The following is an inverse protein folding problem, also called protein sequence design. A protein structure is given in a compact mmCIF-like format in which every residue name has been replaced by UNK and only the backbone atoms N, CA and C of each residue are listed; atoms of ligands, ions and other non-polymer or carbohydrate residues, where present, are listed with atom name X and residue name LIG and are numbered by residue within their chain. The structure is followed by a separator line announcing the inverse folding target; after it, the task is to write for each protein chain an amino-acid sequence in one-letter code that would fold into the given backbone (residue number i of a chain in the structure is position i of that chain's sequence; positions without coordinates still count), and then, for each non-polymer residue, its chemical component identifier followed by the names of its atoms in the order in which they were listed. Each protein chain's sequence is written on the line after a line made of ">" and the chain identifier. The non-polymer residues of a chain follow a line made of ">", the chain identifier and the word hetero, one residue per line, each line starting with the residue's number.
data_IF_589610921195
#
_entry.id   IF_589610921195
#
_cell.length_a   1.000
_cell.length_b   1.000
_cell.length_c   1.000
_cell.angle_alpha   90.00
_cell.angle_beta   90.00
_cell.angle_gamma   90.00
#
_symmetry.space_group_name_H-M   'P 1'
#
loop_
_entity.id
_entity.type
_entity.pdbx_description
1 polymer ?
#
# COMPACT_ATOMS: atom_id res chain seq x y z
N UNK A 1 18.33 42.23 -46.36
CA UNK A 1 17.90 40.91 -45.87
C UNK A 1 18.24 40.75 -44.68
N UNK A 2 17.46 41.13 -43.30
CA UNK A 2 17.93 41.03 -42.11
C UNK A 2 17.31 39.86 -42.03
N UNK A 3 19.07 39.28 -41.02
CA UNK A 3 18.67 37.81 -40.00
C UNK A 3 17.84 37.98 -38.76
N UNK A 4 16.40 38.20 -38.77
CA UNK A 4 16.31 37.89 -37.71
C UNK A 4 16.81 36.62 -36.88
N UNK A 5 18.07 37.04 -35.74
CA UNK A 5 18.54 36.23 -34.59
C UNK A 5 17.30 36.06 -33.94
N UNK A 6 16.57 34.46 -34.23
CA UNK A 6 15.99 33.77 -33.21
C UNK A 6 16.65 33.69 -31.77
N UNK A 7 16.27 34.52 -30.70
CA UNK A 7 16.51 34.26 -29.51
C UNK A 7 16.18 33.37 -29.08
N UNK A 8 16.54 32.36 -28.79
CA UNK A 8 16.44 31.03 -28.11
C UNK A 8 16.09 31.17 -26.83
N UNK A 9 14.81 31.25 -26.49
CA UNK A 9 13.97 31.74 -25.14
C UNK A 9 14.95 31.10 -23.78
N UNK A 10 15.83 30.23 -23.66
CA UNK A 10 16.36 29.32 -23.13
C UNK A 10 18.27 29.90 -23.03
N UNK A 11 18.67 30.98 -23.91
CA UNK A 11 20.16 30.82 -24.56
C UNK A 11 20.72 31.73 -22.79
N UNK A 12 19.67 32.69 -22.18
CA UNK A 12 20.26 33.60 -20.99
C UNK A 12 20.10 32.95 -19.89
N UNK A 13 19.68 32.02 -19.50
CA UNK A 13 18.97 31.34 -18.23
C UNK A 13 20.19 30.68 -17.66
N UNK A 14 20.55 30.80 -16.07
CA UNK A 14 21.54 30.39 -15.60
C UNK A 14 20.81 28.32 -15.67
N UNK A 15 22.02 27.85 -15.98
CA UNK A 15 21.72 26.35 -15.58
C UNK A 15 20.89 25.86 -14.57
N UNK A 16 20.92 26.37 -13.65
CA UNK A 16 19.94 26.43 -11.64
C UNK A 16 18.71 26.76 -12.13
N UNK A 17 18.48 27.11 -13.02
CA UNK A 17 17.19 28.03 -13.24
C UNK A 17 15.99 26.93 -14.23
N UNK A 18 17.05 27.09 -15.34
CA UNK A 18 16.63 25.65 -16.03
C UNK A 18 16.27 24.30 -15.57
N UNK A 19 17.38 23.50 -14.42
CA UNK A 19 17.18 22.41 -13.84
C UNK A 19 15.88 22.65 -12.82
N UNK A 20 15.71 23.74 -12.51
CA UNK A 20 14.27 24.06 -11.55
C UNK A 20 13.35 23.78 -12.31
N UNK A 21 13.39 24.66 -13.18
CA UNK A 21 11.98 24.59 -14.55
C UNK A 21 11.92 23.39 -14.75
N UNK A 22 12.93 22.63 -15.16
CA UNK A 22 12.54 21.39 -15.68
C UNK A 22 12.54 19.95 -14.50
N UNK A 23 13.08 20.25 -13.38
CA UNK A 23 12.88 19.36 -12.51
C UNK A 23 11.22 19.26 -11.47
N UNK A 24 10.83 20.20 -11.80
CA UNK A 24 9.34 21.06 -11.74
C UNK A 24 8.40 20.71 -12.31
N UNK A 25 8.48 20.69 -13.24
CA UNK A 25 7.96 20.22 -14.96
C UNK A 25 7.47 18.97 -14.88
N UNK A 26 8.87 18.01 -14.48
CA UNK A 26 9.27 16.89 -14.36
C UNK A 26 8.07 16.04 -12.87
N UNK A 27 8.40 16.64 -12.27
CA UNK A 27 7.48 16.50 -10.74
C UNK A 27 5.75 16.17 -11.05
N UNK A 28 5.55 17.41 -11.53
CA UNK A 28 4.03 17.68 -11.86
C UNK A 28 3.63 16.91 -12.95
N UNK A 29 4.16 16.54 -13.64
CA UNK A 29 3.59 15.62 -14.68
C UNK A 29 4.31 14.32 -15.34
N UNK A 30 4.07 13.24 -15.33
CA UNK A 30 5.23 11.74 -15.46
C UNK A 30 4.97 12.11 -17.22
N UNK A 31 4.16 12.59 -17.95
CA UNK A 31 4.39 12.70 -19.18
C UNK A 31 5.37 13.48 -19.58
N UNK A 32 5.19 14.83 -19.32
CA UNK A 32 6.15 15.61 -19.16
C UNK A 32 7.63 15.35 -19.17
N UNK A 33 7.78 14.28 -18.20
CA UNK A 33 9.22 14.11 -17.39
C UNK A 33 9.72 13.41 -18.33
N UNK A 34 8.95 12.36 -19.32
CA UNK A 34 9.14 11.38 -20.37
C UNK A 34 9.84 12.09 -21.28
N UNK A 35 8.95 13.13 -21.67
CA UNK A 35 9.42 14.00 -22.80
C UNK A 35 10.42 14.56 -22.97
N UNK A 36 10.52 15.29 -22.05
CA UNK A 36 12.08 16.53 -20.81
C UNK A 36 13.44 15.16 -21.18
N UNK A 37 12.98 13.92 -20.89
CA UNK A 37 14.39 12.98 -20.70
C UNK A 37 14.85 12.83 -22.23
N UNK A 38 13.86 13.07 -23.14
CA UNK A 38 14.25 12.78 -24.38
C UNK A 38 15.05 14.13 -24.88
N UNK A 39 15.10 15.22 -24.69
CA UNK A 39 15.64 16.40 -24.61
C UNK A 39 17.22 16.69 -25.00
N UNK A 40 17.85 15.97 -23.79
CA UNK A 40 19.34 16.45 -23.90
C UNK A 40 19.89 15.23 -22.74
N UNK A 41 21.21 14.90 -22.70
CA UNK A 41 21.22 14.25 -21.63
C UNK A 41 21.35 14.81 -20.47
N UNK A 42 21.76 16.11 -19.88
CA UNK A 42 21.37 16.67 -19.10
C UNK A 42 20.30 16.86 -18.54
N UNK A 43 19.45 17.11 -19.24
CA UNK A 43 18.12 17.17 -18.51
C UNK A 43 17.28 15.77 -18.33
N UNK A 44 17.52 14.86 -19.17
CA UNK A 44 17.70 13.82 -18.75
C UNK A 44 18.08 13.30 -17.30
N UNK A 45 19.40 13.62 -16.76
CA UNK A 45 20.14 13.10 -15.59
C UNK A 45 19.49 13.77 -14.76
N UNK A 46 18.67 14.88 -14.79
CA UNK A 46 17.62 16.21 -13.90
C UNK A 46 16.69 15.56 -13.56
N UNK A 47 15.46 14.55 -14.85
CA UNK A 47 14.18 14.24 -14.66
C UNK A 47 14.10 12.92 -14.64
N UNK A 48 15.87 12.12 -14.52
CA UNK A 48 15.50 10.62 -14.53
C UNK A 48 14.88 9.97 -13.12
N UNK A 49 15.54 10.75 -12.30
CA UNK A 49 14.72 10.23 -10.93
C UNK A 49 13.16 10.50 -10.45
N UNK A 50 12.51 11.10 -11.38
CA UNK A 50 11.16 11.38 -11.17
C UNK A 50 10.66 10.84 -12.00
N UNK A 51 10.90 9.73 -12.92
CA UNK A 51 10.22 9.00 -13.63
C UNK A 51 10.67 7.61 -13.15
N UNK A 52 11.52 7.46 -12.02
CA UNK A 52 11.59 6.04 -11.76
C UNK A 52 11.40 6.19 -10.17
N UNK A 53 10.94 7.41 -9.57
CA UNK A 53 10.58 7.18 -8.20
C UNK A 53 9.36 6.66 -7.98
N UNK A 54 8.13 6.62 -8.52
CA UNK A 54 7.06 5.58 -8.83
C UNK A 54 7.09 4.79 -9.91
N UNK A 55 6.99 3.77 -9.88
CA UNK A 55 7.04 2.60 -10.76
C UNK A 55 5.55 1.97 -10.71
N UNK A 56 4.73 1.66 -11.67
CA UNK A 56 3.42 0.95 -11.86
C UNK A 56 3.54 0.44 -12.51
N UNK A 57 3.66 -1.03 -12.62
CA UNK A 57 3.75 -2.11 -13.69
C UNK A 57 2.40 -2.98 -13.87
N UNK A 58 1.70 -2.58 -14.42
CA UNK A 58 -0.10 -3.15 -14.59
C UNK A 58 0.23 -3.99 -15.81
N UNK A 59 0.96 -4.46 -16.44
CA UNK A 59 0.92 -5.36 -17.64
C UNK A 59 2.34 -6.05 -17.85
N UNK A 60 2.32 -7.09 -18.22
CA UNK A 60 3.58 -8.14 -18.43
C UNK A 60 4.69 -7.26 -19.55
N UNK A 61 3.79 -6.87 -20.22
CA UNK A 61 4.78 -5.34 -21.46
C UNK A 61 5.22 -4.85 -20.60
N UNK A 62 4.86 -3.77 -19.46
CA UNK A 62 5.20 -3.08 -18.92
C UNK A 62 6.63 -3.86 -17.84
N UNK A 63 6.30 -4.59 -17.23
CA UNK A 63 7.46 -5.47 -16.25
C UNK A 63 8.32 -5.80 -17.23
N UNK A 64 8.46 -5.93 -18.13
CA UNK A 64 9.48 -6.50 -19.68
C UNK A 64 10.48 -5.44 -19.91
N UNK A 65 9.73 -4.23 -20.09
CA UNK A 65 10.28 -3.16 -20.56
C UNK A 65 10.88 -2.38 -19.28
N UNK A 66 10.08 -2.47 -18.00
CA UNK A 66 11.22 -2.16 -16.83
C UNK A 66 12.19 -2.46 -16.23
N UNK A 67 12.11 -4.07 -16.93
CA UNK A 67 13.38 -4.79 -16.38
C UNK A 67 14.80 -4.60 -17.49
N UNK A 68 13.95 -4.44 -18.78
CA UNK A 68 15.02 -3.95 -19.79
C UNK A 68 15.88 -2.75 -19.79
N UNK A 69 15.15 -1.97 -18.97
CA UNK A 69 15.70 -0.89 -18.64
C UNK A 69 16.51 -0.28 -17.36
N UNK A 70 15.90 -1.29 -16.27
CA UNK A 70 16.89 -1.38 -15.17
C UNK A 70 17.94 -1.90 -15.24
N UNK A 71 18.15 -3.23 -16.30
CA UNK A 71 18.95 -3.98 -16.65
C UNK A 71 20.49 -3.11 -17.05
N UNK A 72 20.20 -2.00 -18.03
CA UNK A 72 21.24 -1.07 -18.14
C UNK A 72 21.54 -0.21 -17.29
N UNK A 73 21.26 -0.04 -16.28
CA UNK A 73 21.45 1.17 -14.90
C UNK A 73 22.14 0.46 -14.10
N UNK A 74 23.16 0.77 -13.09
CA UNK A 74 23.55 0.48 -11.83
C UNK A 74 22.70 -0.29 -11.01
N UNK A 75 23.05 -0.77 -10.01
CA UNK A 75 21.89 -1.44 -8.97
C UNK A 75 21.72 -0.58 -8.34
N UNK A 76 22.83 0.28 -7.68
CA UNK A 76 22.69 1.40 -6.68
C UNK A 76 21.62 2.63 -7.16
N UNK A 77 21.50 2.47 -8.54
CA UNK A 77 20.58 3.72 -9.11
C UNK A 77 19.26 3.39 -9.00
N UNK A 78 19.20 1.86 -9.16
CA UNK A 78 17.25 1.57 -9.02
C UNK A 78 17.15 1.24 -7.41
N UNK A 79 17.98 0.67 -6.62
CA UNK A 79 17.47 1.12 -5.14
C UNK A 79 17.25 2.24 -5.19
N UNK A 80 18.13 3.32 -4.96
CA UNK A 80 18.05 4.39 -4.46
C UNK A 80 16.88 5.43 -5.49
N UNK A 81 16.66 4.98 -6.54
CA UNK A 81 15.42 6.27 -7.07
C UNK A 81 14.37 5.26 -7.56
N UNK A 82 14.01 3.80 -6.73
CA UNK A 82 12.71 3.73 -6.81
C UNK A 82 12.20 3.26 -5.41
N UNK A 83 11.07 4.63 -4.89
CA UNK A 83 10.64 4.62 -3.75
C UNK A 83 9.32 3.97 -3.84
N UNK A 84 8.69 3.68 -4.42
CA UNK A 84 7.09 3.01 -4.88
C UNK A 84 6.85 2.48 -5.88
N UNK A 85 6.78 1.25 -5.55
CA UNK A 85 6.58 -0.09 -6.53
C UNK A 85 5.42 -0.60 -6.47
N UNK A 86 4.33 -0.63 -7.67
CA UNK A 86 2.88 -0.86 -7.57
C UNK A 86 3.39 -2.33 -8.94
N UNK A 87 3.56 -3.43 -8.66
CA UNK A 87 3.33 -4.62 -9.70
C UNK A 87 2.00 -5.67 -9.21
N UNK A 88 1.30 -4.94 -10.39
CA UNK A 88 -0.09 -5.37 -10.93
C UNK A 88 -0.19 -6.26 -12.22
N UNK A 89 0.56 -6.17 -12.88
CA UNK A 89 1.28 -7.26 -13.73
C UNK A 89 0.86 -8.79 -13.55
N UNK A 90 0.21 -9.71 -14.18
CA UNK A 90 -0.16 -10.95 -14.24
C UNK A 90 1.67 -11.40 -14.89
N UNK A 91 2.04 -11.87 -14.71
CA UNK A 91 3.63 -12.06 -15.03
C UNK A 91 4.13 -13.28 -14.39
N UNK A 92 5.46 -13.34 -15.46
CA UNK A 92 6.46 -14.71 -14.98
C UNK A 92 6.93 -14.59 -13.72
N UNK A 93 6.31 -15.36 -12.29
CA UNK A 93 6.96 -15.27 -11.20
C UNK A 93 8.43 -14.71 -11.23
N UNK A 94 9.40 -14.74 -11.85
CA UNK A 94 11.20 -14.61 -12.16
C UNK A 94 11.16 -13.12 -11.96
N UNK A 95 10.65 -12.89 -13.34
CA UNK A 95 10.33 -11.66 -13.48
C UNK A 95 10.21 -10.92 -12.29
N UNK A 96 8.85 -10.89 -11.79
CA UNK A 96 8.42 -10.14 -10.71
C UNK A 96 9.67 -10.28 -9.18
N UNK A 97 10.51 -11.32 -8.99
CA UNK A 97 11.27 -11.29 -8.41
C UNK A 97 12.35 -10.88 -8.44
N UNK A 98 12.72 -10.51 -9.60
CA UNK A 98 14.06 -9.36 -10.10
C UNK A 98 13.97 -8.53 -10.15
N UNK A 99 12.39 -8.07 -10.55
CA UNK A 99 12.01 -6.64 -10.28
C UNK A 99 12.11 -6.12 -8.44
N UNK A 100 11.66 -6.74 -7.52
CA UNK A 100 11.52 -7.05 -6.39
C UNK A 100 13.04 -6.76 -5.55
N UNK A 101 13.83 -7.59 -6.19
CA UNK A 101 15.93 -7.99 -5.72
C UNK A 101 16.13 -6.76 -6.43
N UNK A 102 15.95 -6.05 -7.62
CA UNK A 102 16.83 -4.78 -8.06
C UNK A 102 16.20 -3.40 -7.27
N UNK A 103 15.02 -3.69 -6.49
CA UNK A 103 13.91 -2.42 -5.90
C UNK A 103 13.99 -2.86 -4.70
N UNK A 104 15.11 -3.12 -3.57
CA UNK A 104 15.09 -3.04 -2.36
C UNK A 104 14.82 -1.96 -1.74
N UNK A 105 15.02 -0.78 -2.26
CA UNK A 105 14.81 0.25 -0.90
C UNK A 105 13.93 1.30 -0.97
N UNK A 106 12.88 0.41 -1.59
CA UNK A 106 10.92 0.78 -1.68
C UNK A 106 10.73 1.62 -0.57
N UNK A 107 9.83 2.17 -0.33
CA UNK A 107 9.25 2.95 0.99
C UNK A 107 7.87 2.26 1.33
N UNK A 108 7.15 2.30 0.01
CA UNK A 108 5.86 1.65 -0.45
C UNK A 108 5.79 0.37 -1.71
N UNK A 109 5.19 -0.62 -1.27
CA UNK A 109 4.99 -1.82 -1.80
C UNK A 109 3.71 -1.97 -2.54
N UNK A 110 3.20 -2.01 -3.41
CA UNK A 110 1.75 -2.88 -3.63
C UNK A 110 1.56 -3.53 -4.82
N UNK A 111 1.34 -4.92 -4.51
CA UNK A 111 1.18 -6.58 -4.95
C UNK A 111 -0.48 -6.39 -5.35
N UNK A 112 -0.02 -6.57 -6.40
CA UNK A 112 -2.07 -7.11 -7.23
C UNK A 112 -1.48 -8.33 -7.84
N UNK A 113 -0.52 -9.14 -7.74
CA UNK A 113 -0.05 -11.14 -8.35
C UNK A 113 -0.57 -11.71 -6.96
N UNK A 114 -0.58 -12.91 -7.88
CA UNK A 114 -0.97 -13.68 -6.61
C UNK A 114 0.28 -14.13 -5.59
N UNK A 115 0.39 -13.85 -4.67
CA UNK A 115 1.34 -14.06 -3.38
C UNK A 115 1.50 -15.46 -3.15
N UNK A 116 0.42 -16.23 -2.46
CA UNK A 116 0.82 -17.70 -2.18
C UNK A 116 1.87 -18.66 -3.39
N UNK A 117 1.21 -18.11 -4.83
CA UNK A 117 2.01 -18.82 -5.96
C UNK A 117 3.57 -18.24 -6.31
N UNK A 118 3.61 -16.98 -5.90
CA UNK A 118 5.06 -16.34 -5.37
C UNK A 118 5.94 -16.77 -4.51
N UNK A 119 5.20 -17.22 -3.62
CA UNK A 119 5.89 -17.76 -2.14
C UNK A 119 6.25 -19.05 -2.80
N UNK A 120 5.88 -19.81 -3.21
CA UNK A 120 5.82 -21.60 -3.43
C UNK A 120 6.81 -21.45 -4.46
N UNK A 121 6.86 -20.98 -4.83
CA UNK A 121 8.03 -21.10 -6.61
C UNK A 121 9.43 -20.30 -6.14
N UNK A 122 9.32 -18.89 -5.40
CA UNK A 122 10.34 -18.22 -5.32
C UNK A 122 11.09 -18.07 -3.58
N UNK A 123 10.07 -18.33 -2.92
CA UNK A 123 9.94 -18.07 -1.35
C UNK A 123 9.40 -16.91 -1.40
N UNK A 124 9.97 -16.16 0.23
CA UNK A 124 9.81 -14.63 1.09
C UNK A 124 10.93 -14.14 0.87
N UNK A 125 11.92 -14.48 0.33
CA UNK A 125 13.28 -14.12 0.39
C UNK A 125 13.45 -12.89 0.03
N UNK A 126 12.91 -12.17 -1.21
CA UNK A 126 13.15 -10.71 -1.38
C UNK A 126 11.74 -9.98 -1.19
N UNK A 127 11.09 -10.20 -0.67
CA UNK A 127 10.37 -9.29 0.19
C UNK A 127 10.71 -8.92 1.61
N UNK A 128 10.84 -9.97 2.21
CA UNK A 128 11.56 -9.94 3.60
C UNK A 128 12.68 -9.59 3.69
N UNK A 129 13.71 -9.01 2.44
CA UNK A 129 14.84 -8.31 2.10
C UNK A 129 14.07 -6.59 1.81
N UNK A 130 13.41 -6.51 2.20
CA UNK A 130 12.57 -4.89 1.80
C UNK A 130 13.00 -4.08 3.37
N UNK A 131 14.06 -3.82 4.00
CA UNK A 131 13.84 -3.36 5.04
C UNK A 131 13.56 -1.77 5.07
N UNK A 132 13.64 -1.14 4.34
CA UNK A 132 12.97 0.20 3.67
C UNK A 132 11.84 -0.08 3.95
N UNK A 133 10.47 -0.63 3.75
CA UNK A 133 9.42 -0.59 3.38
C UNK A 133 8.77 -0.31 4.36
N UNK A 134 8.00 0.54 4.16
CA UNK A 134 6.98 1.00 5.75
C UNK A 134 5.89 0.75 5.36
N UNK A 135 5.58 1.07 3.83
CA UNK A 135 3.84 0.83 3.64
C UNK A 135 3.85 -0.50 2.59
N UNK A 136 3.14 -1.79 2.57
CA UNK A 136 2.59 -2.99 1.81
C UNK A 136 1.19 -3.21 1.85
N UNK A 137 1.12 -3.03 0.23
CA UNK A 137 -0.85 -3.29 0.07
C UNK A 137 -0.98 -4.37 -0.70
N UNK A 138 -1.33 -5.28 -0.13
CA UNK A 138 -1.86 -6.86 -0.72
C UNK A 138 -3.53 -6.55 -1.61
N UNK A 139 -3.50 -6.48 -3.03
CA UNK A 139 -4.41 -5.92 -3.66
C UNK A 139 -4.81 -6.79 -4.52
N UNK A 140 -6.33 -7.26 -4.70
CA UNK A 140 -6.76 -7.72 -5.65
C UNK A 140 -6.13 -9.49 -5.51
N UNK A 141 -5.97 -10.24 -6.75
CA UNK A 141 -5.52 -11.63 -6.62
C UNK A 141 -4.76 -11.67 -5.44
N UNK A 142 -4.02 -10.77 -4.65
CA UNK A 142 -2.83 -11.35 -4.16
C UNK A 142 -3.20 -11.64 -2.80
N UNK A 143 -4.70 -11.74 -2.32
CA UNK A 143 -5.36 -12.46 -0.82
C UNK A 143 -6.34 -13.38 -1.74
N UNK A 144 -6.61 -13.29 -3.03
CA UNK A 144 -7.37 -14.48 -3.36
C UNK A 144 -7.86 -15.78 -2.80
N UNK A 145 -5.99 -16.31 -2.45
CA UNK A 145 -6.39 -17.88 -2.16
C UNK A 145 -5.30 -17.55 -1.23
N UNK A 146 -5.85 -17.12 0.02
CA UNK A 146 -5.36 -16.63 1.43
C UNK A 146 -3.66 -15.99 1.27
N UNK A 147 -3.18 -15.34 2.09
CA UNK A 147 -1.96 -14.84 2.09
C UNK A 147 -1.10 -14.82 3.51
N UNK A 148 -0.31 -15.10 3.40
CA UNK A 148 0.85 -15.27 4.69
C UNK A 148 1.66 -13.93 5.31
N UNK A 149 1.64 -14.01 6.45
CA UNK A 149 2.48 -12.88 7.34
C UNK A 149 4.31 -12.77 6.99
N UNK A 150 4.44 -13.79 6.74
CA UNK A 150 5.94 -14.37 5.77
C UNK A 150 6.03 -13.63 4.55
N UNK A 151 5.45 -13.07 3.89
CA UNK A 151 5.35 -12.09 2.84
C UNK A 151 5.43 -10.56 3.27
N UNK A 152 5.10 -10.18 3.77
CA UNK A 152 5.28 -8.75 4.83
C UNK A 152 6.32 -8.29 4.97
N UNK A 153 7.28 -7.62 4.92
CA UNK A 153 8.67 -7.15 4.89
C UNK A 153 8.31 -6.49 6.72
N UNK A 154 9.60 -6.77 7.55
CA UNK A 154 9.23 -6.79 9.38
C UNK A 154 9.19 -5.40 9.70
N UNK A 155 9.96 -4.63 8.47
CA UNK A 155 9.38 -2.93 8.61
C UNK A 155 8.55 -2.61 8.72
N UNK A 156 7.34 -3.50 7.96
CA UNK A 156 6.07 -2.43 7.45
C UNK A 156 5.63 -2.01 8.84
N UNK A 157 5.09 -0.97 8.78
CA UNK A 157 4.08 -0.07 9.72
C UNK A 157 3.24 0.03 9.51
N UNK A 158 2.65 0.20 7.98
CA UNK A 158 1.01 0.55 7.65
C UNK A 158 0.92 -0.86 6.37
N UNK A 159 0.09 -1.79 6.85
CA UNK A 159 -0.39 -3.08 5.65
C UNK A 159 -1.84 -2.85 5.72
N UNK A 160 -1.71 -2.85 4.11
CA UNK A 160 -3.67 -2.98 3.50
C UNK A 160 -3.59 -4.22 3.08
N UNK A 161 -4.69 -4.43 3.48
CA UNK A 161 -5.11 -5.97 2.95
C UNK A 161 -6.66 -6.06 1.96
N UNK A 162 -6.66 -7.32 1.24
CA UNK A 162 -8.11 -7.23 0.41
C UNK A 162 -8.81 -8.96 0.64
N UNK A 163 -9.60 -8.63 1.71
CA UNK A 163 -10.25 -9.98 2.37
C UNK A 163 -11.18 -10.10 1.46
N UNK A 164 -11.18 -11.47 0.70
CA UNK A 164 -12.44 -12.01 -0.05
C UNK A 164 -13.70 -12.33 0.31
N UNK A 165 -13.47 -12.89 1.49
CA UNK A 165 -14.08 -13.54 2.00
C UNK A 165 -14.71 -13.79 3.94
N UNK A 166 -15.28 -13.25 4.22
CA UNK A 166 -15.49 -13.73 5.80
C UNK A 166 -16.48 -14.83 5.53
N UNK A 167 -15.62 -16.07 5.85
CA UNK A 167 -16.28 -17.43 6.43
C UNK A 167 -16.89 -17.46 7.52
N UNK A 168 -18.21 -17.70 7.68
CA UNK A 168 -18.88 -18.20 9.14
C UNK A 168 -17.94 -18.61 10.01
N UNK A 169 -17.46 -19.18 9.78
CA UNK A 169 -16.29 -20.09 10.96
C UNK A 169 -14.50 -19.39 11.01
N UNK A 170 -14.43 -18.57 10.21
CA UNK A 170 -13.03 -18.19 10.49
C UNK A 170 -13.25 -16.90 9.42
N UNK A 171 -13.34 -15.37 9.86
CA UNK A 171 -13.08 -14.29 9.29
C UNK A 171 -12.68 -14.28 8.46
N UNK A 172 -11.44 -14.57 8.32
CA UNK A 172 -9.64 -14.58 7.72
C UNK A 172 -9.26 -15.62 7.34
N UNK A 173 -9.80 -15.93 5.61
CA UNK A 173 -8.79 -17.27 5.38
C UNK A 173 -7.74 -17.12 4.80
N UNK A 174 -6.59 -17.13 6.39
CA UNK A 174 -5.35 -17.90 6.03
C UNK A 174 -5.44 -18.49 5.88
N UNK A 175 -4.53 -19.25 4.66
CA UNK A 175 -4.03 -20.60 3.76
C UNK A 175 -3.58 -21.37 5.54
N UNK A 176 -4.58 -22.85 5.28
CA UNK A 176 -4.12 -23.43 6.43
C UNK A 176 -3.03 -23.83 5.97
N UNK A 177 -1.49 -23.42 6.64
CA UNK A 177 -0.43 -23.73 6.06
C UNK A 177 -0.15 -25.12 6.64
N UNK A 178 0.87 -25.73 6.68
CA UNK A 178 1.47 -27.06 6.73
C UNK A 178 1.25 -27.16 8.87
N UNK A 179 0.67 -26.13 9.68
CA UNK A 179 0.51 -26.02 10.98
C UNK A 179 -0.97 -26.70 11.17
N UNK A 180 -0.91 -26.61 12.71
CA UNK A 180 -2.62 -27.10 12.98
C UNK A 180 -3.67 -26.40 12.70
N UNK A 181 -4.94 -27.20 12.05
CA UNK A 181 -6.04 -26.13 11.17
C UNK A 181 -6.90 -25.28 12.52
N UNK A 182 -6.37 -25.66 13.90
CA UNK A 182 -6.84 -24.75 14.66
C UNK A 182 -6.77 -23.79 15.40
N UNK A 183 -5.23 -23.02 14.88
CA UNK A 183 -5.00 -21.82 15.54
C UNK A 183 -5.53 -20.69 15.09
N UNK A 184 -6.18 -19.60 15.51
CA UNK A 184 -6.88 -18.28 15.03
C UNK A 184 -5.57 -17.16 13.94
N UNK A 185 -6.21 -17.56 13.10
CA UNK A 185 -5.21 -16.92 11.91
C UNK A 185 -4.54 -15.37 12.43
N UNK A 186 -5.15 -14.67 13.27
CA UNK A 186 -5.31 -13.32 13.76
C UNK A 186 -3.70 -13.42 14.60
N UNK A 187 -3.41 -14.44 15.09
CA UNK A 187 -2.01 -14.55 15.82
C UNK A 187 -1.03 -14.35 14.89
N UNK A 188 -1.08 -14.80 13.93
CA UNK A 188 0.27 -14.27 12.26
C UNK A 188 0.72 -12.84 12.64
N UNK A 189 -0.45 -12.14 12.97
CA UNK A 189 -0.10 -10.60 12.98
C UNK A 189 0.91 -10.41 14.34
N UNK A 190 1.36 -11.36 15.44
CA UNK A 190 2.31 -11.43 16.00
C UNK A 190 3.73 -11.13 15.94
N UNK A 191 3.75 -11.48 14.43
CA UNK A 191 5.23 -11.56 14.19
C UNK A 191 5.40 -10.17 13.52
N UNK A 192 4.51 -9.33 13.26
CA UNK A 192 4.25 -7.96 12.58
C UNK A 192 4.88 -6.85 13.83
N UNK A 193 5.90 -6.96 14.38
CA UNK A 193 5.98 -6.36 15.47
C UNK A 193 6.12 -4.82 15.59
N UNK A 194 6.34 -4.13 14.10
CA UNK A 194 6.29 -2.63 13.91
C UNK A 194 5.14 -2.22 13.09
N UNK A 195 4.25 -3.26 13.20
CA UNK A 195 3.00 -3.28 12.47
C UNK A 195 1.83 -2.08 13.27
N UNK A 196 1.58 -0.72 12.77
CA UNK A 196 1.01 0.09 13.45
C UNK A 196 -0.85 0.32 12.94
N UNK A 197 -0.26 0.23 11.69
CA UNK A 197 -1.48 0.42 11.11
C UNK A 197 -2.02 -0.57 10.16
N UNK A 198 -3.30 -0.56 10.19
CA UNK A 198 -4.02 -2.15 9.50
C UNK A 198 -5.12 -1.29 8.22
N UNK A 199 -5.03 -1.88 7.12
CA UNK A 199 -6.35 -1.32 6.37
C UNK A 199 -6.96 -2.74 5.87
N UNK A 200 -8.19 -2.99 6.09
CA UNK A 200 -8.98 -4.20 5.34
C UNK A 200 -9.94 -3.54 4.81
N UNK A 201 -9.81 -3.98 3.15
CA UNK A 201 -10.54 -4.56 2.18
C UNK A 201 -12.12 -4.87 2.41
N UNK A 202 -12.94 -4.66 2.59
CA UNK A 202 -14.34 -5.50 3.34
C UNK A 202 -15.11 -5.29 1.92
N UNK A 203 -15.51 -6.74 1.56
CA UNK A 203 -17.15 -6.96 0.57
C UNK A 203 -18.34 -7.27 1.51
N UNK A 204 -18.88 -5.87 1.75
CA UNK A 204 -20.61 -6.20 2.31
C UNK A 204 -21.07 -7.36 2.09
N UNK A 205 -21.25 -8.34 2.33
CA UNK A 205 -22.22 -9.40 2.32
C UNK A 205 -23.19 -9.55 3.47
N UNK A 206 -24.42 -10.24 2.85
CA UNK A 206 -25.51 -10.03 3.69
C UNK A 206 -25.62 -11.25 4.69
N UNK A 207 -24.45 -12.53 4.56
CA UNK A 207 -24.00 -13.18 5.18
C UNK A 207 -23.25 -12.61 6.31
N UNK A 208 -22.44 -11.81 6.11
CA UNK A 208 -21.48 -11.76 7.27
C UNK A 208 -21.93 -9.94 7.72
N UNK A 209 -22.53 -9.56 8.53
CA UNK A 209 -22.93 -8.67 8.96
C UNK A 209 -22.22 -7.78 9.75
N UNK A 210 -22.23 -6.08 9.74
CA UNK A 210 -21.23 -5.80 9.89
C UNK A 210 -20.60 -5.74 11.44
N UNK A 211 -21.15 -6.07 12.57
CA UNK A 211 -20.95 -6.34 13.82
C UNK A 211 -20.03 -7.86 13.95
N UNK A 212 -19.81 -8.70 12.96
CA UNK A 212 -19.37 -9.56 13.33
C UNK A 212 -17.86 -9.53 12.49
N UNK A 213 -17.36 -8.73 11.67
CA UNK A 213 -16.56 -7.79 11.09
C UNK A 213 -15.80 -7.49 12.31
N UNK A 214 -16.37 -6.69 13.06
CA UNK A 214 -15.92 -5.36 13.74
C UNK A 214 -15.71 -6.32 14.96
N UNK A 215 -16.40 -7.49 15.61
CA UNK A 215 -15.68 -8.06 16.72
C UNK A 215 -14.84 -8.83 16.48
N UNK A 216 -14.40 -9.70 15.02
CA UNK A 216 -12.73 -9.80 14.60
C UNK A 216 -11.51 -8.69 14.80
N UNK A 217 -12.28 -7.73 14.86
CA UNK A 217 -11.11 -6.29 14.94
C UNK A 217 -10.86 -5.90 16.14
N UNK A 218 -11.85 -6.57 17.15
CA UNK A 218 -11.84 -6.12 18.36
C UNK A 218 -10.41 -7.00 19.51
N UNK A 219 -10.99 -8.24 18.66
CA UNK A 219 -10.36 -9.21 18.84
C UNK A 219 -8.60 -9.41 18.45
N UNK A 220 -8.33 -8.87 17.19
CA UNK A 220 -6.58 -7.93 17.15
C UNK A 220 -6.26 -6.90 17.59
N UNK A 221 -7.43 -5.88 18.19
CA UNK A 221 -6.78 -5.02 19.30
C UNK A 221 -6.55 -5.76 21.09
N UNK A 222 -7.15 -6.87 21.18
CA UNK A 222 -7.10 -7.27 22.17
C UNK A 222 -5.68 -8.35 22.18
N UNK A 223 -5.28 -8.62 20.83
CA UNK A 223 -4.09 -9.55 21.01
C UNK A 223 -3.18 -9.21 21.92
N UNK A 224 -2.76 -7.96 22.35
CA UNK A 224 -1.69 -7.55 22.91
C UNK A 224 -1.65 -7.63 24.07
N UNK A 225 -3.31 -7.83 24.94
CA UNK A 225 -3.51 -7.61 26.34
C UNK A 225 -3.31 -8.99 26.76
N UNK A 226 -3.56 -10.33 25.75
CA UNK A 226 -3.71 -11.47 26.00
C UNK A 226 -2.05 -12.10 25.79
N UNK A 227 -1.24 -11.71 25.27
CA UNK A 227 0.23 -11.91 24.99
C UNK A 227 1.23 -11.97 25.99
N UNK A 228 1.83 -13.01 26.39
CA UNK A 228 2.93 -12.89 27.51
C UNK A 228 4.02 -11.57 27.02
N UNK A 229 4.15 -11.27 27.77
CA UNK A 229 5.90 -10.07 28.25
C UNK A 229 6.77 -10.24 27.02
N UNK A 230 6.95 -11.46 26.37
CA UNK A 230 8.14 -12.07 26.02
C UNK A 230 7.38 -11.43 24.26
N UNK A 231 6.45 -11.64 24.21
CA UNK A 231 5.62 -11.62 22.45
C UNK A 231 5.83 -9.89 22.22
N UNK A 232 6.71 -9.66 20.89
CA UNK A 232 6.31 -8.53 20.64
C UNK A 232 4.82 -8.29 19.44
N UNK A 233 4.04 -8.88 20.23
CA UNK A 233 2.65 -8.15 19.34
C UNK A 233 2.77 -7.23 18.76
N UNK A 234 2.35 -6.57 17.85
CA UNK A 234 1.84 -5.08 17.29
C UNK A 234 1.18 -4.25 17.92
N UNK A 235 2.02 -2.87 18.03
CA UNK A 235 1.10 -1.92 18.61
C UNK A 235 -0.49 -1.22 17.78
N UNK A 236 -1.31 -1.82 17.30
CA UNK A 236 -2.02 -0.94 16.13
C UNK A 236 -2.64 0.14 17.10
N UNK A 237 -2.06 1.33 16.63
CA UNK A 237 -2.67 2.81 16.50
C UNK A 237 -4.13 3.18 15.66
N UNK A 238 -4.35 2.31 14.67
CA UNK A 238 -5.46 2.78 13.38
C UNK A 238 -5.63 1.57 12.98
N UNK A 239 -6.94 0.89 13.07
CA UNK A 239 -7.43 -0.15 11.87
C UNK A 239 -8.64 0.55 10.95
N UNK A 240 -8.28 0.70 10.02
CA UNK A 240 -9.02 1.14 8.60
C UNK A 240 -10.09 0.08 8.01
N UNK A 241 -11.23 0.14 8.25
CA UNK A 241 -12.12 -0.77 7.18
C UNK A 241 -12.48 0.21 5.68
N UNK A 242 -12.03 -0.30 4.72
CA UNK A 242 -12.75 0.04 3.53
C UNK A 242 -13.81 -0.86 2.99
N UNK A 243 -15.24 -0.46 3.46
CA UNK A 243 -16.41 -1.50 2.74
C UNK A 243 -16.86 -1.03 1.22
N UNK A 244 -16.50 -2.19 0.36
CA UNK A 244 -16.49 -2.13 -1.31
C UNK A 244 -18.28 -2.17 -1.03
N UNK A 245 -18.71 -0.84 -2.17
CA UNK A 245 -19.88 -0.86 -2.24
C UNK A 245 -19.97 -0.95 -3.85
N UNK A 246 -20.50 -1.84 -4.14
CA UNK A 246 -20.80 -1.86 -5.78
C UNK A 246 -21.87 -1.36 -6.14
N UNK A 247 -22.10 -0.52 -7.48
CA UNK A 247 -22.94 0.25 -8.10
C UNK A 247 -24.41 0.87 -7.72
N UNK A 248 -24.61 -0.52 -7.41
CA UNK A 248 -26.45 -0.67 -7.27
C UNK A 248 -26.12 -0.62 -5.57
N UNK A 249 -25.45 -0.61 -4.77
CA UNK A 249 -24.90 -1.06 -3.44
C UNK A 249 -24.60 0.26 -2.37
N UNK A 250 -24.38 0.84 -3.23
CA UNK A 250 -23.43 1.95 -2.51
C UNK A 250 -24.54 2.87 -1.30
N UNK A 251 -25.77 2.22 -0.93
CA UNK A 251 -26.41 2.76 0.24
C UNK A 251 -26.19 1.58 1.30
N UNK A 252 -26.24 0.77 0.70
CA UNK A 252 -25.50 -0.74 1.63
C UNK A 252 -24.08 -0.70 2.25
N UNK A 253 -23.55 -0.06 2.05
CA UNK A 253 -21.94 -0.01 2.02
C UNK A 253 -21.92 1.44 2.89
N UNK A 254 -22.60 2.34 2.40
CA UNK A 254 -22.76 3.56 3.24
C UNK A 254 -22.92 3.36 4.78
N UNK A 255 -24.68 2.77 4.96
CA UNK A 255 -25.16 1.91 6.69
C UNK A 255 -24.35 0.80 7.41
N UNK A 256 -23.04 -0.33 6.35
CA UNK A 256 -22.37 -0.90 7.22
C UNK A 256 -21.01 -0.05 7.78
N UNK A 257 -20.80 1.21 6.99
CA UNK A 257 -19.41 2.10 7.45
C UNK A 257 -20.06 2.61 8.56
N UNK A 258 -21.14 3.04 8.46
CA UNK A 258 -22.07 3.70 9.69
C UNK A 258 -22.27 2.89 10.79
N UNK A 259 -22.87 1.66 10.67
CA UNK A 259 -22.99 0.60 11.58
C UNK A 259 -21.76 -0.16 11.97
N UNK A 260 -20.14 -0.09 11.82
CA UNK A 260 -19.14 0.10 12.10
C UNK A 260 -18.32 0.87 13.20
N UNK A 261 -18.86 2.38 12.46
CA UNK A 261 -18.40 3.49 13.28
C UNK A 261 -19.19 3.32 14.68
N UNK A 262 -20.28 3.40 14.25
CA UNK A 262 -21.15 3.67 15.62
C UNK A 262 -20.81 2.57 16.64
N UNK A 263 -20.34 1.33 16.45
CA UNK A 263 -19.98 0.06 17.53
C UNK A 263 -18.92 0.27 17.86
N UNK A 264 -17.73 1.39 17.23
CA UNK A 264 -16.62 1.43 17.56
C UNK A 264 -16.63 2.33 18.74
N UNK A 265 -17.67 3.56 18.47
CA UNK A 265 -17.82 4.40 19.49
C UNK A 265 -18.92 3.72 20.44
N UNK A 266 -19.68 3.12 20.53
CA UNK A 266 -20.40 2.08 21.61
C UNK A 266 -20.04 1.63 22.87
N UNK A 267 -18.51 0.67 21.94
CA UNK A 267 -17.94 -0.02 22.92
C UNK A 267 -16.66 0.46 23.63
N UNK A 268 -16.11 1.85 22.97
CA UNK A 268 -15.25 2.44 23.17
C UNK A 268 -14.01 2.04 23.99
N UNK A 269 -12.84 2.76 24.63
CA UNK A 269 -11.85 2.02 24.84
C UNK A 269 -11.33 1.84 23.77
N UNK A 270 -10.02 0.36 23.77
CA UNK A 270 -9.27 0.75 22.62
C UNK A 270 -9.83 0.35 20.63
N UNK A 271 -11.41 0.07 20.84
CA UNK A 271 -12.19 -0.10 19.91
C UNK A 271 -12.41 1.27 18.72
N UNK A 272 -12.11 2.10 20.10
CA UNK A 272 -12.04 3.68 19.31
C UNK A 272 -11.22 3.97 18.10
N UNK A 273 -10.02 3.17 17.75
CA UNK A 273 -9.18 3.33 17.09
C UNK A 273 -9.92 2.48 15.84
N UNK A 274 -10.51 2.08 15.58
CA UNK A 274 -11.22 1.33 14.20
C UNK A 274 -12.31 2.21 13.96
N UNK A 275 -11.57 2.83 12.41
CA UNK A 275 -12.42 3.78 11.47
C UNK A 275 -12.68 3.16 10.37
N UNK A 276 -14.15 2.95 9.82
CA UNK A 276 -14.28 2.46 8.43
C UNK A 276 -14.66 4.11 7.66
N UNK A 277 -14.18 3.79 6.36
CA UNK A 277 -15.32 4.42 5.20
C UNK A 277 -14.98 3.72 3.91
N UNK A 278 -15.64 4.35 3.15
CA UNK A 278 -16.29 3.57 1.66
C UNK A 278 -15.02 3.45 0.92
N UNK A 279 -14.76 2.15 0.37
CA UNK A 279 -13.36 2.04 -0.82
C UNK A 279 -13.76 2.82 -1.63
N UNK A 280 -12.59 2.99 -2.00
CA UNK A 280 -12.55 3.63 -3.55
C UNK A 280 -12.90 3.16 -4.34
N UNK A 281 -13.23 3.46 -5.65
CA UNK A 281 -13.45 2.70 -7.13
C UNK A 281 -12.20 1.67 -7.46
N UNK A 282 -11.03 2.56 -7.15
CA UNK A 282 -10.00 1.86 -7.91
C UNK A 282 -8.59 1.72 -6.25
N UNK A 283 -8.45 1.22 -5.73
CA UNK A 283 -7.42 0.78 -4.87
C UNK A 283 -5.81 1.11 -5.39
N UNK A 284 -5.87 0.82 -6.86
CA UNK A 284 -4.73 0.78 -7.15
C UNK A 284 -4.69 2.34 -7.48
N UNK A 285 -5.46 3.00 -8.22
CA UNK A 285 -5.34 4.29 -7.76
C UNK A 285 -5.26 5.39 -7.11
N UNK A 286 -6.28 5.36 -6.20
CA UNK A 286 -5.85 5.38 -4.77
C UNK A 286 -4.13 5.26 -3.81
N UNK A 287 -3.84 4.31 -4.17
CA UNK A 287 -2.48 4.12 -3.86
C UNK A 287 -1.43 4.94 -5.14
N UNK A 288 -1.82 4.81 -5.93
CA UNK A 288 -0.72 6.01 -7.00
C UNK A 288 -1.15 7.22 -6.69
N UNK A 289 -2.30 7.94 -6.31
CA UNK A 289 -2.44 8.90 -5.75
C UNK A 289 -1.68 9.50 -5.00
N UNK A 290 -1.82 8.88 -3.33
CA UNK A 290 -1.41 8.98 -2.69
C UNK A 290 0.01 9.36 -2.79
N UNK A 291 1.19 8.25 -3.27
CA UNK A 291 2.67 8.03 -3.57
C UNK A 291 3.02 8.86 -4.32
N UNK A 292 1.91 9.90 -5.09
CA UNK A 292 2.21 10.94 -5.74
C UNK A 292 1.84 12.34 -4.99
N UNK A 293 1.48 12.58 -4.22
CA UNK A 293 1.43 13.67 -3.23
C UNK A 293 -0.15 14.04 -3.01
N UNK A 294 -1.13 12.95 -3.80
CA UNK A 294 -2.32 13.45 -3.08
C UNK A 294 -2.71 12.77 -1.56
N UNK A 295 -3.97 12.98 -1.34
CA UNK A 295 -4.01 12.24 -0.11
C UNK A 295 -3.95 11.03 0.12
N UNK A 296 -3.42 10.75 0.98
CA UNK A 296 -2.80 9.89 2.17
C UNK A 296 -4.02 8.72 2.07
N UNK A 297 -3.72 7.35 2.08
CA UNK A 297 -4.58 6.41 2.64
C UNK A 297 -5.18 6.64 3.89
N UNK A 298 -4.77 7.26 4.91
CA UNK A 298 -4.29 6.88 5.92
C UNK A 298 -5.38 8.09 6.42
N UNK A 299 -4.95 9.39 6.02
CA UNK A 299 -5.40 11.05 6.66
C UNK A 299 -6.81 10.69 7.43
N UNK A 300 -7.52 10.48 6.44
CA UNK A 300 -8.62 10.28 6.72
C UNK A 300 -9.48 9.65 8.19
N UNK A 301 -9.25 8.42 8.09
CA UNK A 301 -9.01 7.72 9.18
C UNK A 301 -8.65 7.93 10.57
N UNK A 302 -7.28 8.49 10.13
CA UNK A 302 -6.32 9.13 11.69
C UNK A 302 -7.09 10.10 12.37
N UNK A 303 -7.56 11.29 11.25
CA UNK A 303 -8.36 12.31 11.86
C UNK A 303 -9.65 11.57 12.58
N UNK A 304 -10.34 10.46 11.93
CA UNK A 304 -11.14 10.40 12.99
C UNK A 304 -11.07 9.53 14.24
N UNK A 305 -10.11 8.91 14.21
CA UNK A 305 -9.81 8.16 15.43
C UNK A 305 -9.57 9.02 16.45
N UNK A 306 -8.38 10.26 15.66
CA UNK A 306 -7.73 11.27 17.04
C UNK A 306 -9.03 11.95 17.95
N UNK A 307 -9.65 12.08 16.77
CA UNK A 307 -10.92 12.92 17.48
C UNK A 307 -11.53 12.38 18.54
N UNK A 308 -12.33 10.92 18.32
CA UNK A 308 -12.75 10.04 19.13
C UNK A 308 -11.75 9.76 20.60
N UNK A 309 -10.69 9.56 20.24
CA UNK A 309 -9.88 9.67 21.12
C UNK A 309 -10.00 10.82 22.66
N UNK A 310 -9.58 12.13 21.82
CA UNK A 310 -9.53 13.37 22.27
C UNK A 310 -10.65 13.55 23.12
N UNK A 311 -11.95 13.25 22.67
CA UNK A 311 -13.65 13.06 23.02
C UNK A 311 -13.45 12.22 24.32
N UNK A 312 -13.14 10.87 24.05
CA UNK A 312 -13.10 10.40 25.10
C UNK A 312 -12.31 10.67 26.26
N UNK A 313 -11.00 11.16 26.36
CA UNK A 313 -10.10 11.94 27.04
C UNK A 313 -10.64 13.02 27.45
N UNK A 314 -11.47 13.76 26.95
CA UNK A 314 -12.32 14.56 27.92
C UNK A 314 -13.35 14.10 28.60
N UNK A 315 -14.32 13.49 28.31
CA UNK A 315 -15.11 12.97 29.24
C UNK A 315 -14.90 11.80 30.66
N UNK A 316 -13.46 11.73 30.71
CA UNK A 316 -12.78 11.25 31.81
C UNK A 316 -12.56 12.07 32.79
N UNK A 317 -12.45 13.55 32.26
CA UNK A 317 -11.79 14.30 33.51
C UNK A 317 -13.03 15.05 34.19
#
# INVERSE_FOLDING_TARGET
>A
MSSATEHLVFSNLPAELLRDIFEHAAASDPATARTLSLVSSAIRHWTEHFLYHTVVLSSSRSLRSFLAAISTKPAEFVRTRVKHLGIFAVGPVQSIDRVLHACRGVDSLACGFNLPGYKQVQGCGALQALRGSREQHLLGLSCRDGWDTTVIAPSVTHLRIHVTSFNTGDPFPFPSGAGNPSEPGWERFAELSSLTHLAIIYRHSPCTPPNEVFAALQQLLALRETTSEDTKAPRLELILVQVIGGLVASSTARGAVDAINAAAIQTGGPSLRIAAECAPTSVVRQWEAAVRGGPGIWEGAEEIVTKRLAAAAAAAK
#
